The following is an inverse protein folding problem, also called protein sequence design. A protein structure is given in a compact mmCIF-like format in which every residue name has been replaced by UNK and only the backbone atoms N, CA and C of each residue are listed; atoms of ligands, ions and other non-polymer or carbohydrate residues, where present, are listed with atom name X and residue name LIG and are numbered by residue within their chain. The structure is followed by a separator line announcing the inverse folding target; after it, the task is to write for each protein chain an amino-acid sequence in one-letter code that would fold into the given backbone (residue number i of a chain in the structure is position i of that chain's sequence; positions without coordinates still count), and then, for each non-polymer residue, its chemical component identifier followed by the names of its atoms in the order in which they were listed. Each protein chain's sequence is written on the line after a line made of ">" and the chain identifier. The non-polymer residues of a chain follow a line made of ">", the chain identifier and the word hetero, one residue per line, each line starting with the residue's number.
data_IF_857223264539
#
_entry.id   IF_857223264539
#
_cell.length_a   1.000
_cell.length_b   1.000
_cell.length_c   1.000
_cell.angle_alpha   90.00
_cell.angle_beta   90.00
_cell.angle_gamma   90.00
#
_symmetry.space_group_name_H-M   'P 1'
#
loop_
_entity.id
_entity.type
_entity.pdbx_description
1 polymer ?
#
# COMPACT_ATOMS: atom_id res chain seq x y z
N UNK A 1 -1.72 -16.94 -54.32
CA UNK A 1 -2.34 -15.66 -53.31
C UNK A 1 -3.17 -16.36 -52.32
N UNK A 2 -2.97 -16.74 -51.11
CA UNK A 2 -3.81 -17.22 -49.99
C UNK A 2 -4.31 -15.79 -49.33
N UNK A 3 -5.92 -15.28 -49.72
CA UNK A 3 -6.13 -14.54 -49.56
C UNK A 3 -6.60 -14.66 -47.69
N UNK A 4 -5.98 -13.74 -46.96
CA UNK A 4 -5.91 -14.10 -44.80
C UNK A 4 -7.61 -14.00 -44.89
N UNK A 5 -8.43 -14.85 -44.10
CA UNK A 5 -9.76 -14.52 -43.72
C UNK A 5 -9.65 -13.22 -42.82
N UNK A 6 -9.72 -11.42 -43.42
CA UNK A 6 -9.47 -10.51 -42.48
C UNK A 6 -10.77 -10.50 -41.45
N UNK A 7 -11.79 -11.17 -41.57
CA UNK A 7 -13.06 -11.26 -40.88
C UNK A 7 -13.15 -12.32 -39.99
N UNK A 8 -12.40 -12.36 -38.98
CA UNK A 8 -12.43 -13.38 -37.91
C UNK A 8 -12.84 -12.63 -36.61
N UNK A 9 -13.39 -13.57 -35.57
CA UNK A 9 -13.69 -12.90 -34.76
C UNK A 9 -12.86 -12.14 -33.73
N UNK A 10 -12.16 -13.61 -33.82
CA UNK A 10 -10.60 -13.45 -32.78
C UNK A 10 -9.87 -12.37 -32.97
N UNK A 11 -9.66 -11.98 -34.56
CA UNK A 11 -8.84 -10.91 -34.29
C UNK A 11 -9.98 -9.61 -34.10
N UNK A 12 -11.01 -9.46 -34.49
CA UNK A 12 -11.56 -8.27 -33.75
C UNK A 12 -11.52 -8.04 -32.09
N UNK A 13 -11.49 -8.92 -31.60
CA UNK A 13 -11.71 -9.29 -29.95
C UNK A 13 -10.14 -8.75 -29.69
N UNK A 14 -8.93 -9.07 -30.41
CA UNK A 14 -7.80 -8.33 -30.23
C UNK A 14 -7.87 -7.08 -30.21
N UNK A 15 -8.29 -6.36 -31.11
CA UNK A 15 -8.14 -5.26 -31.70
C UNK A 15 -8.74 -4.22 -30.73
N UNK A 16 -10.16 -5.02 -30.76
CA UNK A 16 -11.24 -3.83 -29.21
C UNK A 16 -10.32 -4.39 -28.17
N UNK A 17 -9.51 -5.26 -27.96
CA UNK A 17 -8.92 -5.41 -26.23
C UNK A 17 -8.01 -4.19 -26.60
N UNK A 18 -7.16 -4.39 -27.79
CA UNK A 18 -6.06 -3.20 -27.79
C UNK A 18 -6.65 -1.69 -27.71
N UNK A 19 -7.70 -1.30 -28.09
CA UNK A 19 -8.63 -0.08 -28.28
C UNK A 19 -8.34 0.29 -26.67
N UNK A 20 -9.25 -0.87 -25.98
CA UNK A 20 -9.36 -0.18 -24.54
C UNK A 20 -8.27 -0.29 -23.60
N UNK A 21 -7.47 -0.61 -23.92
CA UNK A 21 -5.93 -0.79 -23.48
C UNK A 21 -5.07 0.53 -23.68
N UNK A 22 -5.61 1.36 -24.96
CA UNK A 22 -5.57 2.99 -25.19
C UNK A 22 -5.95 3.90 -24.56
N UNK A 23 -7.24 3.65 -23.89
CA UNK A 23 -8.37 4.52 -22.94
C UNK A 23 -8.05 4.40 -21.58
N UNK A 24 -7.62 3.07 -21.35
CA UNK A 24 -7.22 2.70 -19.95
C UNK A 24 -6.55 3.55 -19.39
N UNK A 25 -7.20 4.31 -18.07
CA UNK A 25 -5.93 5.43 -17.17
C UNK A 25 -5.30 4.17 -16.28
N UNK A 26 -5.93 2.85 -15.95
CA UNK A 26 -5.37 2.47 -14.87
C UNK A 26 -4.00 1.33 -15.65
N UNK A 27 -2.55 1.48 -15.30
CA UNK A 27 -1.71 0.95 -15.72
C UNK A 27 -1.89 -0.68 -15.27
N UNK A 28 -2.70 -1.25 -14.46
CA UNK A 28 -3.00 -2.20 -13.65
C UNK A 28 -4.02 -3.20 -14.94
N UNK A 29 -4.97 -2.51 -15.00
CA UNK A 29 -5.71 -2.88 -16.18
C UNK A 29 -5.54 -3.14 -17.54
N UNK A 30 -4.59 -2.38 -17.87
CA UNK A 30 -3.76 -2.08 -19.11
C UNK A 30 -3.13 -3.21 -19.55
N UNK A 31 -2.34 -3.72 -18.35
CA UNK A 31 -1.59 -4.77 -18.28
C UNK A 31 -2.77 -6.12 -18.49
N UNK A 32 -3.71 -6.48 -18.17
CA UNK A 32 -4.72 -7.90 -17.86
C UNK A 32 -5.25 -7.91 -19.70
N UNK A 33 -5.64 -6.48 -20.10
CA UNK A 33 -6.28 -6.16 -21.53
C UNK A 33 -5.14 -6.42 -22.47
N UNK A 34 -4.15 -6.03 -22.34
CA UNK A 34 -3.04 -6.16 -23.63
C UNK A 34 -2.36 -8.13 -23.24
N UNK A 35 -2.66 -8.28 -22.14
CA UNK A 35 -2.14 -10.02 -22.31
C UNK A 35 -3.07 -10.59 -22.57
N UNK A 36 -4.86 -10.38 -22.49
CA UNK A 36 -5.81 -10.96 -23.55
C UNK A 36 -5.78 -10.87 -24.74
N UNK A 37 -5.81 -9.55 -25.25
CA UNK A 37 -5.21 -9.41 -26.60
C UNK A 37 -4.05 -10.03 -27.38
N UNK A 38 -2.93 -10.20 -26.31
CA UNK A 38 -2.37 -10.93 -27.29
C UNK A 38 -2.44 -12.49 -27.09
N UNK A 39 -3.28 -13.24 -25.84
CA UNK A 39 -3.98 -14.50 -25.87
C UNK A 39 -5.11 -14.73 -27.59
N UNK A 40 -5.62 -13.60 -27.61
CA UNK A 40 -6.63 -13.64 -28.74
C UNK A 40 -5.89 -13.87 -30.29
N UNK A 41 -4.30 -12.96 -30.30
CA UNK A 41 -3.86 -12.92 -31.48
C UNK A 41 -3.39 -14.18 -31.74
N UNK A 42 -2.59 -14.47 -30.04
CA UNK A 42 -1.87 -16.15 -30.78
C UNK A 42 -3.22 -17.07 -31.04
N UNK A 43 -3.96 -17.24 -30.44
CA UNK A 43 -5.32 -18.03 -30.84
C UNK A 43 -5.44 -17.94 -32.27
N UNK A 44 -5.48 -17.00 -32.65
CA UNK A 44 -5.87 -16.69 -34.03
C UNK A 44 -4.82 -16.88 -35.57
N UNK A 45 -3.75 -16.75 -34.61
CA UNK A 45 -2.48 -17.05 -35.37
C UNK A 45 -2.08 -18.71 -35.56
N UNK A 46 -2.49 -19.35 -34.57
CA UNK A 46 -2.82 -20.70 -34.11
C UNK A 46 -3.72 -21.58 -35.48
N UNK A 47 -4.89 -20.91 -35.09
CA UNK A 47 -6.30 -21.41 -35.41
C UNK A 47 -6.11 -21.17 -36.84
N UNK A 48 -6.24 -20.27 -37.11
CA UNK A 48 -7.04 -19.50 -38.67
C UNK A 48 -5.80 -19.35 -39.62
N UNK A 49 -4.84 -19.05 -39.63
CA UNK A 49 -3.37 -19.34 -40.11
C UNK A 49 -2.88 -20.17 -40.27
N UNK A 50 -3.59 -21.25 -39.79
CA UNK A 50 -2.80 -23.03 -39.95
C UNK A 50 -1.25 -23.00 -39.26
N UNK A 51 -0.64 -22.41 -38.47
CA UNK A 51 0.82 -22.05 -38.25
C UNK A 51 1.66 -21.65 -39.28
N UNK A 52 1.55 -21.20 -40.46
CA UNK A 52 1.85 -20.40 -41.61
C UNK A 52 3.07 -19.27 -40.84
N UNK A 53 2.09 -18.44 -39.78
CA UNK A 53 2.86 -17.70 -38.87
C UNK A 53 3.62 -17.63 -37.64
N UNK A 54 4.85 -18.46 -37.60
CA UNK A 54 5.19 -18.48 -36.43
C UNK A 54 5.65 -17.94 -35.97
N UNK A 55 5.93 -16.53 -36.43
CA UNK A 55 6.62 -15.54 -35.52
C UNK A 55 5.46 -14.80 -34.80
N UNK A 56 4.23 -14.75 -35.74
CA UNK A 56 3.00 -14.02 -35.12
C UNK A 56 2.21 -15.41 -33.68
N UNK A 57 2.62 -16.00 -33.87
CA UNK A 57 2.38 -17.08 -32.24
C UNK A 57 3.66 -16.61 -31.45
N UNK A 58 5.00 -16.48 -31.54
CA UNK A 58 5.89 -16.81 -30.97
C UNK A 58 5.73 -14.74 -30.30
N UNK A 59 5.90 -14.22 -30.99
CA UNK A 59 6.16 -12.71 -30.44
C UNK A 59 4.49 -12.56 -29.26
N UNK A 60 3.27 -13.08 -29.84
CA UNK A 60 1.93 -13.12 -28.90
C UNK A 60 2.11 -13.89 -27.98
N UNK A 61 3.14 -14.75 -27.66
CA UNK A 61 3.24 -16.06 -26.52
C UNK A 61 4.35 -14.61 -25.84
N UNK A 62 5.16 -14.36 -26.04
CA UNK A 62 6.15 -13.24 -25.13
C UNK A 62 5.58 -11.87 -24.56
N UNK A 63 4.34 -11.32 -25.52
CA UNK A 63 3.67 -10.13 -25.18
C UNK A 63 2.69 -10.86 -24.08
N UNK A 64 2.58 -11.78 -24.00
CA UNK A 64 1.35 -11.98 -23.16
C UNK A 64 2.40 -12.47 -21.58
N UNK A 65 3.36 -13.36 -21.64
CA UNK A 65 4.06 -13.48 -20.75
C UNK A 65 4.85 -12.02 -19.90
N UNK A 66 5.36 -10.91 -20.65
CA UNK A 66 5.90 -9.70 -20.25
C UNK A 66 4.23 -9.10 -19.49
N UNK A 67 3.62 -9.09 -20.04
CA UNK A 67 2.09 -8.71 -20.23
C UNK A 67 1.83 -9.22 -18.31
N UNK A 68 1.67 -10.26 -18.56
CA UNK A 68 1.20 -10.89 -17.06
C UNK A 68 2.23 -10.69 -15.91
N UNK A 69 3.66 -10.88 -16.17
CA UNK A 69 4.32 -10.66 -15.21
C UNK A 69 4.43 -9.28 -14.61
N UNK A 70 4.14 -8.11 -15.47
CA UNK A 70 4.28 -6.70 -14.47
C UNK A 70 2.88 -6.58 -14.08
N UNK A 71 1.71 -7.51 -14.67
CA UNK A 71 0.61 -7.39 -14.15
C UNK A 71 0.48 -8.08 -12.69
N UNK A 72 0.93 -8.84 -12.66
CA UNK A 72 1.01 -9.88 -11.27
C UNK A 72 2.08 -8.85 -10.29
N UNK A 73 3.64 -8.48 -10.85
CA UNK A 73 4.00 -7.63 -9.76
C UNK A 73 2.92 -6.25 -9.58
N UNK A 74 2.22 -5.64 -10.22
CA UNK A 74 1.17 -4.23 -9.86
C UNK A 74 0.79 -5.03 -8.81
N UNK A 75 -0.21 -5.85 -9.13
CA UNK A 75 -1.05 -7.00 -8.42
C UNK A 75 -0.24 -7.05 -7.04
N UNK A 76 0.71 -7.45 -7.04
CA UNK A 76 1.23 -7.65 -5.51
C UNK A 76 2.03 -6.42 -4.62
N UNK A 77 2.20 -5.30 -5.51
CA UNK A 77 2.55 -4.35 -5.18
C UNK A 77 1.22 -3.12 -4.50
N UNK A 78 -0.01 -3.92 -5.08
CA UNK A 78 -1.24 -3.08 -4.74
C UNK A 78 -1.56 -4.01 -3.87
N UNK A 79 -1.31 -5.19 -3.61
CA UNK A 79 -1.92 -5.98 -2.50
C UNK A 79 -1.71 -5.38 -1.15
N UNK A 80 -2.98 -4.66 -0.38
CA UNK A 80 -2.70 -3.48 0.67
C UNK A 80 -2.13 -4.38 1.88
N UNK A 81 -1.00 -4.27 2.23
CA UNK A 81 -0.21 -4.93 3.09
C UNK A 81 -0.89 -5.00 4.29
N UNK A 82 -2.12 -5.82 4.43
CA UNK A 82 -2.57 -6.24 5.50
C UNK A 82 -2.41 -5.70 6.81
N UNK A 83 -2.07 -5.02 7.51
CA UNK A 83 -1.83 -4.65 9.03
C UNK A 83 -1.48 -5.91 10.04
N UNK A 84 -0.65 -6.24 10.16
CA UNK A 84 -0.47 -8.01 10.75
C UNK A 84 -1.50 -8.17 12.36
N UNK A 85 -1.97 -7.23 12.96
CA UNK A 85 -2.81 -7.25 14.04
C UNK A 85 -3.68 -5.33 13.75
N UNK A 86 -5.04 -6.04 14.25
CA UNK A 86 -5.89 -4.80 14.37
C UNK A 86 -5.66 -3.71 15.54
N UNK A 87 -4.55 -3.92 16.09
CA UNK A 87 -4.36 -3.01 17.13
C UNK A 87 -3.84 -1.53 16.23
N UNK A 88 -2.97 -1.95 15.07
CA UNK A 88 -2.42 -0.68 14.44
C UNK A 88 -3.24 -0.25 13.33
N UNK A 89 -4.54 -1.12 12.93
CA UNK A 89 -5.40 -0.25 12.62
C UNK A 89 -6.03 0.89 13.02
N UNK A 90 -6.22 0.46 14.57
CA UNK A 90 -6.89 1.34 15.21
C UNK A 90 -6.01 2.57 15.55
N UNK A 91 -4.79 2.41 15.76
CA UNK A 91 -3.56 3.35 15.70
C UNK A 91 -3.45 4.69 14.93
N UNK A 92 -3.60 3.75 13.53
CA UNK A 92 -3.61 4.85 12.39
C UNK A 92 -4.68 5.77 12.43
N UNK A 93 -6.17 5.03 12.70
CA UNK A 93 -7.40 5.59 12.60
C UNK A 93 -7.44 6.91 13.68
N UNK A 94 -6.74 6.36 15.02
CA UNK A 94 -7.26 7.46 15.67
C UNK A 94 -6.10 8.50 15.90
N UNK A 95 -4.71 8.66 15.56
CA UNK A 95 -3.90 9.09 15.58
C UNK A 95 -3.88 9.96 14.49
N UNK A 96 -4.15 9.50 12.78
CA UNK A 96 -3.77 10.04 11.33
C UNK A 96 -5.40 10.10 10.98
N UNK A 97 -6.39 9.91 11.96
CA UNK A 97 -7.53 10.38 10.85
C UNK A 97 -8.54 11.35 11.05
N UNK A 98 -7.77 12.41 11.78
CA UNK A 98 -8.28 13.95 11.56
C UNK A 98 -7.48 14.86 11.03
N UNK A 99 -8.49 15.70 10.04
CA UNK A 99 -8.72 15.83 8.96
C UNK A 99 -7.25 16.62 8.13
N UNK A 100 -6.47 16.77 8.95
CA UNK A 100 -5.30 17.65 8.60
C UNK A 100 -4.08 16.00 8.51
N UNK A 101 -4.45 14.94 8.31
CA UNK A 101 -2.93 14.28 8.34
C UNK A 101 -2.65 14.22 6.66
N UNK A 102 -1.21 14.04 6.71
CA UNK A 102 -0.24 14.20 5.92
C UNK A 102 -0.09 12.67 5.75
N UNK A 103 -0.11 11.83 5.97
CA UNK A 103 0.26 10.48 5.95
C UNK A 103 0.14 9.31 5.75
N UNK A 104 -0.02 8.85 4.42
CA UNK A 104 -0.98 7.65 3.81
C UNK A 104 -0.72 6.58 4.81
N UNK A 105 -1.63 5.62 4.19
CA UNK A 105 -1.39 3.99 5.39
C UNK A 105 -0.28 3.49 4.60
N UNK A 106 0.64 3.53 3.72
CA UNK A 106 1.89 2.91 3.25
C UNK A 106 3.00 3.75 3.90
N UNK A 107 2.71 4.61 4.50
CA UNK A 107 4.20 5.49 5.03
C UNK A 107 4.22 5.05 6.48
N UNK A 108 3.00 5.27 7.17
CA UNK A 108 2.85 4.00 8.79
C UNK A 108 3.38 3.10 8.40
N UNK A 109 2.96 2.13 7.72
CA UNK A 109 3.16 0.94 7.47
C UNK A 109 4.89 0.46 7.10
N UNK A 110 5.41 1.51 6.43
CA UNK A 110 6.77 1.71 6.25
C UNK A 110 7.89 2.08 7.59
N UNK A 111 6.60 3.10 8.55
CA UNK A 111 7.40 3.69 9.63
C UNK A 111 6.99 2.79 10.86
N UNK A 112 6.37 1.96 10.79
CA UNK A 112 5.69 0.51 11.61
C UNK A 112 6.72 -0.38 11.65
N UNK A 113 7.31 -0.63 10.20
CA UNK A 113 8.21 -1.92 10.11
C UNK A 113 9.73 -1.53 10.19
N UNK A 114 9.71 0.02 10.70
CA UNK A 114 11.14 0.87 10.88
C UNK A 114 11.24 0.58 12.90
N UNK A 115 9.74 0.86 12.98
CA UNK A 115 10.39 1.35 14.77
C UNK A 115 10.07 0.34 15.46
N UNK A 116 10.69 0.49 16.51
CA UNK A 116 11.27 -0.56 17.41
C UNK A 116 10.00 -0.53 18.57
N UNK A 117 9.45 -1.61 18.76
CA UNK A 117 8.37 -1.78 20.04
C UNK A 117 8.85 -1.86 21.39
N UNK A 118 8.61 -1.48 21.85
CA UNK A 118 9.64 -1.33 23.63
C UNK A 118 8.32 -1.31 24.69
N UNK A 119 8.44 -2.68 25.13
CA UNK A 119 7.19 -2.87 26.79
C UNK A 119 8.27 -2.36 27.45
N UNK A 120 7.37 -1.66 28.48
CA UNK A 120 7.53 -0.83 29.91
C UNK A 120 6.70 -1.50 31.02
N UNK A 121 6.97 -1.57 31.92
CA UNK A 121 7.20 -2.55 32.85
C UNK A 121 5.82 -1.76 34.01
N UNK A 122 5.00 -1.84 34.38
CA UNK A 122 4.08 -1.10 35.62
C UNK A 122 4.94 -0.56 36.68
N UNK A 123 5.48 0.87 36.26
CA UNK A 123 5.97 1.81 37.27
C UNK A 123 7.50 2.42 36.82
N UNK A 124 7.74 1.44 35.61
CA UNK A 124 8.91 2.14 35.21
C UNK A 124 8.69 3.83 34.16
N UNK A 125 9.40 4.92 34.70
CA UNK A 125 9.37 6.07 33.68
C UNK A 125 10.08 5.77 32.56
N UNK A 126 9.29 6.34 31.59
CA UNK A 126 9.54 6.17 30.16
C UNK A 126 10.68 7.48 29.32
N UNK A 127 10.62 8.68 29.80
CA UNK A 127 11.00 10.22 29.88
C UNK A 127 11.29 10.56 31.00
N UNK A 128 12.29 10.97 31.13
CA UNK A 128 12.92 11.64 32.72
C UNK A 128 12.70 13.25 32.20
N UNK A 129 11.82 14.35 32.66
CA UNK A 129 12.19 15.76 32.90
C UNK A 129 14.37 15.91 32.39
N UNK A 130 13.99 16.75 31.31
CA UNK A 130 15.50 17.53 30.95
C UNK A 130 16.26 16.51 29.98
N UNK A 131 15.70 15.36 29.45
CA UNK A 131 16.30 14.37 28.65
C UNK A 131 16.05 14.97 27.46
N UNK A 132 16.84 14.89 26.57
CA UNK A 132 16.48 15.36 25.05
C UNK A 132 15.96 14.43 24.38
N UNK A 133 14.95 14.35 23.81
CA UNK A 133 14.20 13.30 22.75
C UNK A 133 14.38 13.22 21.86
N UNK A 134 15.41 12.17 21.68
CA UNK A 134 16.45 11.75 20.14
C UNK A 134 14.90 11.09 19.49
N UNK A 135 14.12 10.17 19.68
CA UNK A 135 12.85 9.54 19.50
C UNK A 135 11.79 10.15 19.08
N UNK A 136 10.77 9.68 18.42
CA UNK A 136 9.48 9.88 18.63
C UNK A 136 9.09 8.52 18.99
N UNK A 137 7.92 8.60 19.58
CA UNK A 137 7.50 7.49 19.97
C UNK A 137 6.00 7.27 20.46
N UNK A 138 4.30 6.03 19.93
CA UNK A 138 3.41 6.49 20.10
C UNK A 138 3.34 5.04 20.93
N UNK A 139 2.17 5.42 22.10
CA UNK A 139 1.56 4.87 22.85
C UNK A 139 0.92 3.48 22.04
N UNK A 140 0.67 2.57 22.38
CA UNK A 140 0.46 1.60 21.36
C UNK A 140 -0.70 1.01 22.41
N UNK A 141 -0.34 0.15 23.52
CA UNK A 141 -1.65 0.09 24.14
C UNK A 141 -1.36 0.43 25.75
N UNK A 142 -2.30 0.55 26.48
CA UNK A 142 -2.06 1.08 28.42
C UNK A 142 -1.90 2.39 28.38
N UNK A 143 -1.52 2.98 29.85
CA UNK A 143 -2.22 3.95 30.02
C UNK A 143 -0.42 4.51 30.28
N UNK A 144 -0.09 6.00 30.54
CA UNK A 144 0.92 6.75 30.40
C UNK A 144 0.78 8.07 30.74
N UNK A 145 0.70 8.43 32.28
CA UNK A 145 0.57 10.12 33.07
C UNK A 145 2.04 10.73 33.02
N UNK A 146 1.38 11.82 32.40
CA UNK A 146 2.60 12.84 32.31
C UNK A 146 2.69 13.45 33.42
N UNK A 147 3.49 13.51 34.53
CA UNK A 147 3.29 14.13 35.61
C UNK A 147 4.86 15.44 35.38
N UNK A 148 4.05 16.73 35.50
CA UNK A 148 4.88 18.05 35.77
C UNK A 148 4.60 18.64 37.05
N UNK A 149 6.11 18.16 37.52
CA UNK A 149 5.89 19.03 38.79
C UNK A 149 6.49 20.37 38.76
N UNK A 150 5.20 21.06 39.24
CA UNK A 150 5.41 22.89 39.33
C UNK A 150 5.65 22.93 40.51
N UNK A 151 6.95 23.07 40.92
CA UNK A 151 8.07 23.88 41.70
C UNK A 151 7.47 25.14 42.45
N UNK A 152 6.42 25.51 43.23
CA UNK A 152 5.83 26.62 43.57
C UNK A 152 6.93 26.97 44.61
N UNK A 153 7.49 27.62 45.14
CA UNK A 153 8.28 28.60 46.32
C UNK A 153 7.27 28.94 46.61
N UNK A 154 6.15 28.95 47.54
CA UNK A 154 5.64 29.36 48.48
C UNK A 154 5.67 29.09 50.41
N UNK A 155 6.55 29.83 50.56
CA UNK A 155 6.85 29.50 52.24
C UNK A 155 6.35 28.54 52.55
N UNK A 156 7.21 27.54 52.54
CA UNK A 156 7.73 26.71 54.04
C UNK A 156 6.56 25.38 54.49
N UNK A 157 5.83 24.97 53.47
CA UNK A 157 5.03 23.98 53.33
C UNK A 157 4.98 23.13 51.95
N UNK A 158 5.90 22.37 51.41
CA UNK A 158 5.86 21.39 49.99
C UNK A 158 4.44 20.54 49.98
N UNK A 159 3.52 21.32 49.03
CA UNK A 159 2.16 20.22 48.44
C UNK A 159 2.75 19.61 47.54
N UNK A 160 2.81 19.24 47.32
CA UNK A 160 2.82 18.35 45.42
C UNK A 160 1.68 18.00 45.48
N UNK A 161 1.13 19.32 44.10
CA UNK A 161 0.20 19.42 43.68
C UNK A 161 0.14 18.62 42.34
N UNK A 162 -0.60 17.51 42.16
CA UNK A 162 -0.77 16.59 41.15
C UNK A 162 -1.33 17.10 39.82
N UNK A 163 -1.45 18.54 38.72
CA UNK A 163 -2.26 18.63 37.70
C UNK A 163 -2.23 17.66 36.78
N UNK A 164 -3.18 16.81 36.71
CA UNK A 164 -3.27 15.88 35.21
C UNK A 164 -4.29 16.71 34.42
N UNK A 165 -3.90 17.12 33.45
CA UNK A 165 -4.41 17.98 32.19
C UNK A 165 -4.01 17.60 30.90
N UNK A 166 -5.32 16.45 30.09
CA UNK A 166 -5.48 15.81 28.91
C UNK A 166 -6.81 16.82 28.32
N UNK A 167 -6.40 17.89 27.90
CA UNK A 167 -7.22 18.54 27.07
C UNK A 167 -7.65 18.04 26.30
N UNK A 168 -8.73 17.50 25.47
CA UNK A 168 -9.67 16.65 24.56
C UNK A 168 -9.28 17.70 23.07
N UNK A 169 -8.60 17.09 22.08
CA UNK A 169 -9.45 17.85 20.90
C UNK A 169 -10.25 17.23 20.40
#
# INVERSE_FOLDING_TARGET
>A
MYTLPANTWLYQMAMTCYFISYISWDILVLRFVLASASVFLFTWGFMDLGGVSVDTCTWNAVFFCINMSHGIYLLWQRRPVQFLSPDYENIHKKLFDGAQSAMTSKEFQLLSSLSLVRELRKGSSYADHGNKPHNLSILVSGSVDVINYHQSKTNGIDQEIVVNVIQPL
#
